data_IF_094882311720
#
_entry.id   IF_094882311720
#
_cell.length_a   1.000
_cell.length_b   1.000
_cell.length_c   1.000
_cell.angle_alpha   90.00
_cell.angle_beta   90.00
_cell.angle_gamma   90.00
#
_symmetry.space_group_name_H-M   'P 1'
#
loop_
_entity.id
_entity.type
_entity.pdbx_description
1 polymer ?
#
# COMPACT_ATOMS: atom_id res chain seq x y z
N UNK A 1 55.64 27.30 79.54
CA UNK A 1 55.98 28.65 79.31
C UNK A 1 55.02 29.35 78.46
N UNK A 2 54.74 30.75 79.38
CA UNK A 2 53.63 31.68 78.67
C UNK A 2 54.37 32.41 77.90
N UNK A 3 53.97 32.80 76.82
CA UNK A 3 53.68 34.29 76.35
C UNK A 3 52.56 34.65 75.26
N UNK A 4 51.19 35.18 75.75
CA UNK A 4 50.06 35.47 75.01
C UNK A 4 50.31 37.38 74.53
N UNK A 5 50.10 38.19 73.66
CA UNK A 5 50.13 39.46 73.34
C UNK A 5 50.82 39.68 72.04
N UNK A 6 50.98 41.02 71.45
CA UNK A 6 49.84 41.77 71.21
C UNK A 6 49.58 42.38 69.64
N UNK A 7 48.32 42.93 69.37
CA UNK A 7 47.98 43.95 68.63
C UNK A 7 48.73 44.83 67.74
N UNK A 8 48.40 44.53 66.43
CA UNK A 8 49.10 46.15 65.75
C UNK A 8 47.70 46.16 65.06
N UNK A 9 47.06 47.20 64.77
CA UNK A 9 45.95 48.02 63.94
C UNK A 9 46.53 48.86 63.41
N UNK A 10 46.88 49.28 61.58
CA UNK A 10 46.61 50.52 61.47
C UNK A 10 47.48 50.51 59.95
N UNK A 11 47.21 50.48 59.10
CA UNK A 11 47.80 50.56 57.89
C UNK A 11 46.77 50.66 56.31
N UNK A 12 45.61 50.74 56.86
CA UNK A 12 44.80 51.58 55.78
C UNK A 12 45.39 52.21 54.82
N UNK A 13 45.07 52.00 53.06
CA UNK A 13 45.60 52.99 52.21
C UNK A 13 47.01 53.03 51.85
N UNK A 14 47.46 52.58 50.91
CA UNK A 14 48.81 53.18 49.41
C UNK A 14 48.71 51.81 48.88
N UNK A 15 48.52 51.51 47.41
CA UNK A 15 49.01 50.65 46.61
C UNK A 15 47.86 50.07 45.39
N UNK A 16 47.57 51.28 44.58
CA UNK A 16 46.59 50.75 43.32
C UNK A 16 48.03 50.66 42.76
N UNK A 17 48.32 49.56 41.82
CA UNK A 17 48.69 48.93 40.65
C UNK A 17 49.09 47.78 40.37
N UNK A 18 48.20 46.46 40.04
CA UNK A 18 48.32 45.30 39.52
C UNK A 18 46.65 44.99 39.14
N UNK A 19 46.22 45.73 37.95
CA UNK A 19 45.61 45.34 36.86
C UNK A 19 46.42 44.52 35.98
N UNK A 20 46.55 43.46 35.77
CA UNK A 20 46.31 42.66 34.79
C UNK A 20 46.61 40.52 34.73
N UNK A 21 45.59 40.27 33.93
CA UNK A 21 45.40 38.62 33.76
C UNK A 21 45.39 37.77 34.64
N UNK A 22 44.18 37.72 35.37
CA UNK A 22 43.55 36.33 35.37
C UNK A 22 41.77 36.42 35.16
N UNK A 23 41.44 36.81 34.26
CA UNK A 23 39.96 36.59 34.16
C UNK A 23 39.48 36.09 32.42
N UNK A 24 40.06 35.75 32.19
CA UNK A 24 39.88 34.73 31.40
C UNK A 24 39.84 32.69 31.03
N UNK A 25 39.08 32.41 31.58
CA UNK A 25 38.67 31.17 31.66
C UNK A 25 37.26 31.04 31.24
N UNK A 26 36.65 32.11 30.44
CA UNK A 26 35.32 30.72 30.12
C UNK A 26 35.58 29.94 28.91
N UNK A 27 36.16 28.92 29.40
CA UNK A 27 35.69 27.33 28.92
C UNK A 27 34.69 27.32 28.62
N UNK A 28 34.31 27.90 27.06
CA UNK A 28 33.13 27.59 26.32
C UNK A 28 33.50 25.88 26.52
N UNK A 29 32.58 25.12 27.29
CA UNK A 29 32.14 23.82 27.07
C UNK A 29 31.87 23.62 25.32
N UNK A 30 32.17 22.61 24.95
CA UNK A 30 31.70 22.38 23.71
C UNK A 30 30.42 22.09 23.61
N UNK A 31 29.22 22.44 23.60
CA UNK A 31 27.71 22.54 23.22
C UNK A 31 28.07 21.07 22.20
N UNK A 32 27.75 19.86 22.96
CA UNK A 32 27.48 18.91 22.19
C UNK A 32 26.45 18.99 21.32
N UNK A 33 26.91 19.01 19.85
CA UNK A 33 25.55 19.50 19.25
C UNK A 33 24.76 18.02 19.28
N UNK A 34 23.48 18.34 19.48
CA UNK A 34 22.40 17.32 19.91
C UNK A 34 22.67 17.02 17.76
N UNK A 35 22.83 15.49 17.44
CA UNK A 35 22.62 14.93 16.07
C UNK A 35 21.47 15.89 15.74
N UNK A 36 21.68 16.55 14.43
CA UNK A 36 20.80 17.61 13.58
C UNK A 36 19.78 16.51 13.15
N UNK A 37 18.53 16.51 13.55
CA UNK A 37 17.63 15.35 12.48
C UNK A 37 17.78 15.84 11.10
N UNK A 38 17.96 14.26 10.22
CA UNK A 38 18.52 13.99 9.05
C UNK A 38 16.86 15.07 8.42
N UNK A 39 16.84 15.94 7.18
CA UNK A 39 16.11 16.55 6.54
C UNK A 39 15.29 15.38 6.37
N UNK A 40 13.65 15.81 6.24
CA UNK A 40 12.48 15.00 5.37
C UNK A 40 13.39 14.55 4.22
N UNK A 41 13.20 14.96 2.99
CA UNK A 41 13.70 14.99 1.79
C UNK A 41 15.10 13.35 1.48
N UNK A 42 16.25 14.10 3.05
CA UNK A 42 17.14 13.20 3.07
C UNK A 42 16.49 11.58 3.43
N UNK A 43 15.72 11.86 4.34
CA UNK A 43 15.05 10.23 5.21
C UNK A 43 14.58 9.39 3.91
N UNK A 44 13.24 10.58 3.00
CA UNK A 44 12.60 9.79 1.88
C UNK A 44 13.55 9.38 1.11
N UNK A 45 14.64 10.57 0.78
CA UNK A 45 15.62 9.66 -0.63
C UNK A 45 16.45 8.48 -0.29
N UNK A 46 17.30 8.29 0.98
CA UNK A 46 17.23 7.49 1.38
C UNK A 46 16.74 5.75 1.58
N UNK A 47 15.35 6.48 2.24
CA UNK A 47 14.30 5.26 1.85
C UNK A 47 14.15 4.50 0.22
N UNK A 48 13.76 5.31 0.00
CA UNK A 48 13.68 5.34 -1.72
C UNK A 48 14.88 4.82 -2.32
N UNK A 49 15.64 4.95 -1.97
CA UNK A 49 17.06 3.96 -2.39
C UNK A 49 17.37 2.66 -1.96
N UNK A 50 16.91 2.70 -0.95
CA UNK A 50 16.86 1.33 -0.83
C UNK A 50 15.70 0.63 -1.14
N UNK A 51 14.63 0.87 -1.50
CA UNK A 51 12.97 -0.22 -1.87
C UNK A 51 13.77 0.14 -3.51
N UNK A 52 14.36 1.15 -4.12
CA UNK A 52 14.80 0.80 -5.53
C UNK A 52 15.95 -0.27 -5.50
N UNK A 53 16.60 -1.06 -4.60
CA UNK A 53 17.56 -1.85 -4.75
C UNK A 53 16.74 -3.13 -4.05
N UNK A 54 15.22 -3.35 -4.07
CA UNK A 54 14.81 -4.52 -4.03
C UNK A 54 14.30 -4.57 -2.78
N UNK A 55 15.00 -4.21 -1.49
CA UNK A 55 14.74 -3.68 -0.04
C UNK A 55 13.66 -3.13 0.49
N UNK A 56 12.15 -3.77 0.09
CA UNK A 56 10.78 -2.93 0.33
C UNK A 56 10.60 -3.14 2.00
N UNK A 57 10.62 -4.09 2.84
CA UNK A 57 10.48 -4.20 4.19
C UNK A 57 11.46 -3.46 5.17
N UNK A 58 12.85 -3.07 4.30
CA UNK A 58 14.19 -1.85 4.76
C UNK A 58 13.57 -0.87 4.44
N UNK A 59 13.25 -0.29 3.48
CA UNK A 59 12.51 1.03 3.07
C UNK A 59 11.71 1.35 3.65
N UNK A 60 10.61 0.43 4.34
CA UNK A 60 9.23 0.75 4.76
C UNK A 60 9.47 1.04 6.79
N UNK A 61 10.64 0.65 6.84
CA UNK A 61 11.35 1.11 8.45
C UNK A 61 12.13 2.25 8.25
N UNK A 62 12.51 2.74 7.29
CA UNK A 62 13.52 4.03 7.34
C UNK A 62 12.11 4.83 6.73
N UNK A 63 10.67 4.78 6.45
CA UNK A 63 9.82 5.40 5.82
C UNK A 63 8.83 5.74 7.01
N UNK A 64 8.92 4.95 8.67
CA UNK A 64 8.41 4.67 9.06
C UNK A 64 9.22 5.68 10.39
N UNK A 65 10.72 5.67 10.15
CA UNK A 65 11.39 6.56 10.86
C UNK A 65 11.20 7.68 10.69
N UNK A 66 10.82 8.26 8.88
CA UNK A 66 10.42 9.78 8.77
C UNK A 66 9.40 9.98 9.15
N UNK A 67 8.24 9.30 9.21
CA UNK A 67 6.93 9.67 9.60
C UNK A 67 7.22 10.07 11.23
N UNK A 68 7.93 9.05 11.90
CA UNK A 68 7.91 9.51 13.69
C UNK A 68 8.92 11.18 13.73
N UNK A 69 9.79 11.03 12.92
CA UNK A 69 10.57 12.52 12.79
C UNK A 69 9.52 13.38 12.52
N UNK A 70 8.58 13.27 11.06
CA UNK A 70 7.68 14.57 10.72
C UNK A 70 6.43 14.00 10.62
N UNK A 71 5.34 13.94 11.60
CA UNK A 71 4.29 13.36 11.84
C UNK A 71 3.14 14.22 10.79
N UNK A 72 3.49 15.43 10.63
CA UNK A 72 2.73 16.11 10.09
C UNK A 72 2.46 15.93 8.15
N UNK A 73 3.78 15.26 7.78
CA UNK A 73 4.10 15.08 6.66
C UNK A 73 3.64 13.54 5.64
N UNK A 74 2.58 13.97 4.80
CA UNK A 74 2.23 12.76 4.42
C UNK A 74 2.56 11.57 3.38
N UNK A 75 4.22 12.42 2.62
CA UNK A 75 4.99 11.55 1.82
C UNK A 75 5.30 10.19 2.27
N UNK A 76 6.05 9.82 3.61
CA UNK A 76 6.19 8.54 4.50
C UNK A 76 5.04 7.65 4.12
N UNK A 77 4.11 7.95 4.64
CA UNK A 77 2.79 7.31 4.56
C UNK A 77 2.41 7.33 3.25
N UNK A 78 2.13 7.69 2.26
CA UNK A 78 2.14 8.00 1.07
C UNK A 78 3.18 6.47 0.30
N UNK A 79 4.46 6.42 0.49
CA UNK A 79 5.74 5.22 -0.08
C UNK A 79 5.26 4.06 0.84
N UNK A 80 4.81 4.16 1.99
CA UNK A 80 4.29 2.82 2.61
C UNK A 80 3.46 2.21 2.10
N UNK A 81 2.30 3.23 1.83
CA UNK A 81 1.08 2.34 1.38
C UNK A 81 1.02 2.21 -0.05
N UNK A 82 1.47 2.61 -1.15
CA UNK A 82 1.83 1.92 -2.78
C UNK A 82 2.75 1.10 -2.57
N UNK A 83 4.07 0.76 -1.24
CA UNK A 83 4.93 -0.16 -1.70
C UNK A 83 4.04 -1.25 -0.84
N UNK A 84 3.09 -1.04 0.07
CA UNK A 84 2.71 -2.51 0.42
C UNK A 84 1.24 -2.92 -0.55
N UNK A 85 0.76 -1.86 -1.42
CA UNK A 85 0.01 -2.41 -2.10
C UNK A 85 0.08 -3.41 -3.69
N UNK A 86 1.72 -2.70 -3.70
CA UNK A 86 2.20 -3.57 -4.79
C UNK A 86 2.50 -4.81 -4.35
N UNK A 87 3.03 -5.19 -3.02
CA UNK A 87 3.55 -6.13 -2.44
C UNK A 87 1.99 -7.11 -2.34
N UNK A 88 0.96 -6.95 -2.61
CA UNK A 88 -0.54 -7.61 -2.44
C UNK A 88 -0.61 -7.38 -1.17
N UNK A 89 -0.28 -6.54 0.12
CA UNK A 89 -0.45 -7.14 1.54
C UNK A 89 -1.16 -5.48 1.54
N UNK A 90 -2.65 -5.73 1.05
CA UNK A 90 -4.00 -5.19 1.06
C UNK A 90 -4.56 -4.46 2.14
N UNK A 91 -4.44 -5.22 3.09
CA UNK A 91 -4.71 -4.63 4.71
C UNK A 91 -4.06 -3.92 5.12
N UNK A 92 -2.78 -4.00 5.04
CA UNK A 92 -1.53 -3.05 5.92
C UNK A 92 -1.72 -1.63 4.60
N UNK A 93 -1.87 -1.92 3.46
CA UNK A 93 -1.60 -0.69 2.00
C UNK A 93 -2.64 0.65 2.78
N UNK A 94 -4.03 -0.53 3.15
CA UNK A 94 -5.10 0.47 3.20
C UNK A 94 -5.22 0.97 5.03
N UNK A 95 -4.65 0.57 5.99
CA UNK A 95 -4.36 1.38 6.77
C UNK A 95 -3.16 2.43 6.76
N UNK A 96 -1.89 2.16 5.88
CA UNK A 96 -0.82 3.35 5.63
C UNK A 96 -1.44 4.30 5.02
N UNK A 97 -2.43 4.16 3.89
CA UNK A 97 -3.28 4.93 2.75
C UNK A 97 -4.48 5.75 3.70
N UNK A 98 -4.92 5.56 4.80
CA UNK A 98 -5.53 5.68 6.29
C UNK A 98 -4.83 7.15 6.63
N UNK A 99 -3.72 6.77 7.16
CA UNK A 99 -2.42 7.87 7.69
C UNK A 99 -2.64 9.30 6.68
N UNK A 100 -2.25 8.57 5.45
CA UNK A 100 -2.29 9.93 4.25
C UNK A 100 -3.58 10.59 4.63
N UNK A 101 -5.14 10.28 4.37
CA UNK A 101 -6.21 10.78 4.64
C UNK A 101 -5.71 11.82 5.52
N UNK A 102 -5.75 11.21 6.64
CA UNK A 102 -5.58 11.92 8.50
C UNK A 102 -4.49 13.44 8.08
N UNK A 103 -3.69 13.47 7.27
CA UNK A 103 -2.57 14.35 6.95
C UNK A 103 -3.21 15.24 5.47
N UNK A 104 -3.79 14.63 4.27
CA UNK A 104 -4.52 15.15 3.44
C UNK A 104 -5.64 14.67 2.94
N UNK A 105 -6.95 15.30 3.80
CA UNK A 105 -8.17 14.21 3.14
C UNK A 105 -8.69 14.01 1.78
N UNK A 106 -8.20 15.23 1.09
CA UNK A 106 -7.99 15.08 -0.61
C UNK A 106 -7.42 14.20 -1.38
N UNK A 107 -6.43 13.19 -0.90
CA UNK A 107 -5.57 12.96 -1.50
C UNK A 107 -6.09 11.50 -2.11
N UNK A 108 -5.91 11.79 -3.43
CA UNK A 108 -6.94 10.90 -4.75
C UNK A 108 -5.68 9.32 -4.67
N UNK A 109 -4.81 9.46 -4.76
CA UNK A 109 -4.00 8.26 -4.81
C UNK A 109 -4.34 7.19 -3.42
N UNK A 110 -4.03 8.37 -2.26
CA UNK A 110 -4.94 7.01 -1.07
C UNK A 110 -6.36 6.86 -1.11
N UNK A 111 -7.15 7.73 -1.69
CA UNK A 111 -8.59 6.83 -1.46
C UNK A 111 -8.44 5.70 -2.73
N UNK A 112 -7.96 5.75 -3.28
CA UNK A 112 -7.72 4.94 -5.07
C UNK A 112 -6.92 3.87 -4.13
N UNK A 113 -5.97 3.42 -3.44
CA UNK A 113 -5.33 2.09 -2.72
C UNK A 113 -6.10 1.66 -2.05
N UNK A 114 -7.34 2.68 -1.15
CA UNK A 114 -8.18 2.06 0.02
C UNK A 114 -9.06 1.25 -0.76
N UNK A 115 -9.95 2.05 -2.21
CA UNK A 115 -10.82 1.62 -2.63
C UNK A 115 -10.09 0.12 -3.34
N UNK A 116 -9.33 -0.25 -4.00
CA UNK A 116 -8.70 -1.01 -4.83
C UNK A 116 -8.20 -2.30 -4.19
N UNK A 117 -7.71 -1.69 -3.07
CA UNK A 117 -7.40 -2.74 -2.24
C UNK A 117 -8.16 -3.61 -1.48
N UNK A 118 -9.47 -2.62 -0.93
CA UNK A 118 -10.72 -3.11 -0.40
C UNK A 118 -11.33 -4.28 -1.25
N UNK A 119 -11.03 -3.51 -2.30
CA UNK A 119 -12.04 -4.81 -3.65
C UNK A 119 -11.47 -6.52 -3.39
N UNK A 120 -9.96 -6.10 -4.02
CA UNK A 120 -9.13 -7.40 -3.96
C UNK A 120 -9.74 -8.00 -3.33
N UNK A 121 -9.54 -7.71 -1.59
CA UNK A 121 -9.43 -8.53 -0.61
C UNK A 121 -10.41 -8.98 -0.39
N UNK A 122 -12.05 -8.10 -0.57
CA UNK A 122 -13.07 -8.90 -0.29
C UNK A 122 -13.24 -9.76 -1.45
N UNK A 123 -12.76 -9.70 -2.53
CA UNK A 123 -13.03 -10.60 -3.73
C UNK A 123 -11.98 -12.05 -3.63
N UNK A 124 -10.89 -11.80 -2.54
CA UNK A 124 -10.29 -13.14 -2.23
C UNK A 124 -10.91 -13.81 -1.13
N UNK A 125 -11.75 -13.46 0.02
CA UNK A 125 -12.45 -13.58 1.28
C UNK A 125 -13.78 -14.75 0.78
N UNK A 126 -14.32 -14.29 -0.60
CA UNK A 126 -15.33 -14.43 -1.17
C UNK A 126 -14.71 -15.83 -1.90
N UNK A 127 -13.46 -15.75 -2.82
CA UNK A 127 -13.20 -16.64 -3.36
C UNK A 127 -13.08 -18.13 -2.40
N UNK A 128 -12.36 -17.86 -0.86
CA UNK A 128 -12.10 -18.76 0.12
C UNK A 128 -13.28 -19.00 0.72
N UNK A 129 -14.29 -18.42 1.06
CA UNK A 129 -15.57 -18.78 1.22
C UNK A 129 -16.64 -19.66 0.27
N UNK A 130 -16.28 -19.66 -1.45
CA UNK A 130 -16.92 -20.29 -2.04
C UNK A 130 -16.14 -21.80 -2.22
N UNK A 131 -14.87 -21.87 -1.74
CA UNK A 131 -14.01 -22.77 -1.87
C UNK A 131 -14.41 -23.76 -0.45
N UNK A 132 -14.65 -22.87 0.66
CA UNK A 132 -15.02 -23.75 1.38
C UNK A 132 -16.61 -24.50 1.69
N UNK A 133 -17.08 -24.29 0.26
CA UNK A 133 -18.61 -24.59 0.69
C UNK A 133 -19.66 -24.04 1.58
N UNK A 134 -19.07 -22.51 2.10
CA UNK A 134 -19.26 -21.67 3.46
C UNK A 134 -20.24 -20.49 2.53
N UNK A 135 -20.31 -20.14 0.93
CA UNK A 135 -21.16 -19.28 0.65
C UNK A 135 -22.59 -19.91 0.88
N UNK A 136 -23.15 -19.50 1.36
CA UNK A 136 -25.12 -19.97 1.34
C UNK A 136 -25.69 -19.06 2.15
N UNK A 137 -26.94 -19.22 1.83
CA UNK A 137 -28.05 -18.17 2.20
C UNK A 137 -27.87 -16.96 2.49
N UNK A 138 -27.95 -16.32 3.42
CA UNK A 138 -27.95 -14.77 3.71
C UNK A 138 -26.38 -14.51 3.15
N UNK A 139 -25.32 -14.74 3.03
CA UNK A 139 -24.17 -14.54 2.76
C UNK A 139 -23.84 -14.32 0.80
N UNK A 140 -25.11 -15.31 0.41
CA UNK A 140 -24.65 -15.10 -1.04
C UNK A 140 -25.89 -14.07 -1.29
N UNK A 141 -26.25 -14.25 -0.81
CA UNK A 141 -27.67 -12.77 -0.83
C UNK A 141 -26.96 -11.65 -1.06
N UNK A 142 -25.94 -11.28 0.35
CA UNK A 142 -25.09 -9.96 0.27
C UNK A 142 -24.29 -9.80 -0.66
N UNK A 143 -23.56 -10.94 -0.88
CA UNK A 143 -22.43 -10.65 -1.84
C UNK A 143 -23.00 -10.57 -3.21
N UNK A 144 -23.88 -10.92 -3.55
CA UNK A 144 -25.13 -10.55 -4.93
C UNK A 144 -25.06 -9.05 -4.71
N UNK A 145 -25.62 -8.67 -3.85
CA UNK A 145 -26.21 -7.36 -3.91
C UNK A 145 -25.12 -6.24 -3.64
N UNK A 146 -23.45 -6.64 -3.31
CA UNK A 146 -22.39 -5.89 -3.38
C UNK A 146 -22.25 -5.82 -4.34
N UNK A 147 -22.01 -6.95 -5.29
CA UNK A 147 -21.40 -7.28 -6.58
C UNK A 147 -22.59 -6.09 -7.46
N UNK A 148 -23.84 -6.23 -7.37
CA UNK A 148 -25.18 -5.34 -7.95
C UNK A 148 -24.67 -4.25 -7.96
N UNK A 149 -24.62 -3.76 -6.72
CA UNK A 149 -24.11 -1.92 -6.43
C UNK A 149 -22.75 -1.49 -6.96
N UNK A 150 -21.48 -2.49 -6.98
CA UNK A 150 -20.58 -2.06 -7.95
C UNK A 150 -20.56 -1.64 -9.31
N UNK A 151 -21.88 -2.57 -9.97
CA UNK A 151 -21.82 -2.77 -10.70
C UNK A 151 -22.52 -1.78 -11.53
N UNK A 152 -23.47 -1.36 -10.63
CA UNK A 152 -24.42 -0.34 -11.30
C UNK A 152 -23.53 1.52 -11.03
N UNK A 153 -22.63 1.36 -9.31
CA UNK A 153 -21.79 2.63 -9.26
C UNK A 153 -20.42 2.69 -10.68
N UNK A 154 -20.26 1.84 -11.77
CA UNK A 154 -19.51 1.63 -12.70
C UNK A 154 -19.89 2.03 -13.95
N UNK A 155 -21.31 2.08 -13.80
CA UNK A 155 -22.21 2.32 -15.04
C UNK A 155 -22.68 1.37 -15.90
N UNK A 156 -22.28 0.00 -15.42
CA UNK A 156 -21.84 -1.30 -15.92
C UNK A 156 -23.67 -1.97 -16.23
N UNK A 157 -24.34 -1.65 -16.55
CA UNK A 157 -26.03 -2.08 -16.36
C UNK A 157 -26.23 -3.19 -17.18
N UNK A 158 -25.56 -3.55 -18.40
CA UNK A 158 -25.75 -4.64 -18.81
C UNK A 158 -24.80 -6.44 -18.65
N UNK A 159 -25.49 -7.16 -18.33
CA UNK A 159 -24.92 -8.10 -17.45
C UNK A 159 -23.81 -9.48 -18.66
N UNK A 160 -24.63 -9.52 -19.91
CA UNK A 160 -24.41 -9.99 -21.00
C UNK A 160 -25.48 -9.49 -22.24
N UNK A 161 -24.48 -8.55 -23.32
CA UNK A 161 -24.99 -8.74 -24.18
C UNK A 161 -25.80 -9.91 -25.13
N UNK A 162 -27.11 -9.72 -25.27
CA UNK A 162 -27.91 -10.30 -25.57
C UNK A 162 -27.61 -11.51 -26.98
N UNK A 163 -26.84 -12.59 -26.71
CA UNK A 163 -26.03 -13.52 -27.77
C UNK A 163 -27.41 -13.09 -28.98
N UNK A 164 -26.80 -12.69 -30.07
CA UNK A 164 -27.55 -12.69 -31.38
C UNK A 164 -28.43 -14.17 -31.36
N UNK A 165 -29.60 -13.75 -31.33
CA UNK A 165 -30.14 -15.36 -31.13
C UNK A 165 -29.97 -16.35 -32.31
N UNK A 166 -28.94 -17.53 -32.21
CA UNK A 166 -28.73 -18.25 -33.68
C UNK A 166 -29.90 -18.57 -34.05
N UNK A 167 -30.58 -18.33 -35.48
CA UNK A 167 -31.44 -18.57 -36.33
C UNK A 167 -31.56 -19.72 -36.04
N UNK A 168 -32.34 -20.22 -36.04
CA UNK A 168 -33.20 -21.45 -35.79
C UNK A 168 -33.18 -21.99 -37.26
N UNK A 169 -32.09 -22.62 -37.81
CA UNK A 169 -32.36 -23.10 -39.29
C UNK A 169 -33.66 -23.61 -39.30
N UNK A 170 -34.74 -23.53 -40.25
CA UNK A 170 -36.01 -24.07 -39.78
C UNK A 170 -36.22 -25.69 -40.32
N UNK A 171 -36.70 -26.21 -39.27
CA UNK A 171 -36.64 -27.42 -39.19
C UNK A 171 -36.86 -28.49 -40.81
N UNK A 172 -36.45 -29.01 -41.45
CA UNK A 172 -37.16 -29.55 -42.75
C UNK A 172 -38.11 -30.64 -42.45
N UNK A 173 -39.15 -30.41 -42.56
CA UNK A 173 -40.41 -31.37 -42.76
C UNK A 173 -40.15 -32.26 -43.22
N UNK A 174 -39.76 -33.29 -42.93
CA UNK A 174 -39.49 -34.51 -43.73
C UNK A 174 -41.24 -35.01 -44.37
N UNK A 175 -40.81 -34.94 -45.65
CA UNK A 175 -42.07 -34.92 -46.25
C UNK A 175 -41.72 -36.63 -47.13
N UNK A 176 -42.38 -38.06 -46.41
CA UNK A 176 -42.64 -38.77 -46.63
C UNK A 176 -42.51 -39.90 -48.08
N UNK A 177 -40.98 -39.39 -49.02
CA UNK A 177 -41.51 -39.98 -50.80
C UNK A 177 -41.14 -41.46 -50.28
N UNK A 178 -41.50 -42.43 -51.08
CA UNK A 178 -41.34 -44.09 -51.08
C UNK A 178 -40.14 -44.00 -51.45
N UNK A 179 -39.22 -44.81 -51.47
CA UNK A 179 -38.17 -45.81 -51.61
C UNK A 179 -38.38 -46.33 -53.27
N UNK A 180 -37.33 -46.24 -53.71
CA UNK A 180 -36.48 -47.15 -54.69
C UNK A 180 -35.21 -47.74 -54.20
N UNK A 181 -34.86 -48.99 -53.82
CA UNK A 181 -33.80 -49.60 -53.33
C UNK A 181 -32.89 -49.66 -54.22
N UNK A 182 -31.52 -49.45 -55.05
CA UNK A 182 -30.62 -50.53 -54.34
C UNK A 182 -29.28 -50.19 -54.76
N UNK A 183 -28.28 -49.76 -53.87
CA UNK A 183 -26.50 -49.88 -54.04
C UNK A 183 -25.82 -49.69 -52.96
N UNK A 184 -24.94 -50.40 -52.81
CA UNK A 184 -23.87 -49.93 -51.54
C UNK A 184 -22.78 -49.67 -52.29
N UNK A 185 -22.31 -48.58 -51.48
CA UNK A 185 -20.18 -48.49 -50.98
C UNK A 185 -20.18 -47.28 -50.37
N UNK A 186 -20.01 -47.14 -48.89
CA UNK A 186 -18.59 -47.09 -48.19
C UNK A 186 -18.03 -46.26 -49.05
N UNK A 187 -17.99 -44.90 -47.67
CA UNK A 187 -17.09 -43.98 -46.73
C UNK A 187 -16.10 -43.26 -47.12
N UNK A 188 -16.32 -42.12 -47.47
CA UNK A 188 -16.40 -41.53 -45.77
C UNK A 188 -15.06 -40.70 -45.81
N UNK A 189 -14.67 -39.72 -46.38
CA UNK A 189 -13.51 -38.82 -46.26
C UNK A 189 -13.82 -37.77 -45.12
N UNK A 190 -12.71 -37.78 -44.20
CA UNK A 190 -12.20 -36.96 -42.76
C UNK A 190 -12.52 -35.57 -43.12
N UNK A 191 -13.46 -35.05 -42.35
CA UNK A 191 -13.21 -33.59 -42.22
C UNK A 191 -14.12 -33.15 -40.66
N UNK A 192 -13.93 -33.72 -39.74
CA UNK A 192 -14.56 -33.11 -38.13
C UNK A 192 -13.42 -32.07 -37.74
N UNK A 193 -13.36 -30.98 -37.89
CA UNK A 193 -12.54 -29.71 -37.73
C UNK A 193 -13.07 -29.86 -36.52
N UNK A 194 -12.34 -30.54 -35.36
CA UNK A 194 -12.23 -30.71 -33.74
C UNK A 194 -11.59 -29.13 -33.46
N UNK A 195 -12.50 -27.89 -32.67
CA UNK A 195 -11.53 -26.47 -32.54
C UNK A 195 -10.23 -26.59 -31.39
N UNK A 196 -10.11 -27.76 -30.53
CA UNK A 196 -9.82 -27.61 -28.64
C UNK A 196 -8.53 -28.46 -28.90
N UNK A 197 -8.18 -29.02 -29.87
CA UNK A 197 -6.80 -30.25 -29.89
C UNK A 197 -5.62 -29.00 -29.48
N UNK A 198 -5.29 -27.74 -29.14
CA UNK A 198 -4.06 -27.18 -29.31
C UNK A 198 -3.75 -26.74 -27.84
N UNK A 199 -4.23 -26.83 -26.89
CA UNK A 199 -3.65 -26.71 -25.88
C UNK A 199 -3.67 -28.21 -24.91
N UNK A 200 -2.16 -28.85 -25.16
CA UNK A 200 -1.87 -29.40 -24.19
C UNK A 200 -0.27 -29.17 -24.29
#
# INVERSE_FOLDING_TARGET
>A
MNTVISLGRIGRFIGAAVCAASLSACVTAPIAQKPATPSMEDMLAKASQVSGSGQKEQAITLWKEAAVAYPADKAPWTNIAQTRYEAGQYGDAIVSAQEVLVRDPNDRLANSIIAISGLRLSTRALSDLSRQNNLSGSLRTESQDLAKLLRESLGETVLVPPQPAQAVAPARSNATAAKTKKGKAKADDDSSANPFNALK
#
